data_IF_303873650670
#
_entry.id   IF_303873650670
#
_cell.length_a   1.000
_cell.length_b   1.000
_cell.length_c   1.000
_cell.angle_alpha   90.00
_cell.angle_beta   90.00
_cell.angle_gamma   90.00
#
_symmetry.space_group_name_H-M   'P 1'
#
loop_
_entity.id
_entity.type
_entity.pdbx_description
1 polymer ?
#
# COMPACT_ATOMS: atom_id res chain seq x y z
N UNK A 1 16.95 6.91 5.19
CA UNK A 1 16.38 6.05 4.27
C UNK A 1 16.31 6.35 2.73
N UNK A 2 17.53 6.55 1.82
CA UNK A 2 17.29 7.32 0.86
C UNK A 2 16.10 6.90 -0.59
N UNK A 3 16.03 5.72 -0.04
CA UNK A 3 15.37 5.12 -1.67
C UNK A 3 14.34 4.65 -0.89
N UNK A 4 13.47 4.48 0.07
CA UNK A 4 12.41 4.19 1.01
C UNK A 4 11.12 5.27 0.70
N UNK A 5 10.02 4.96 0.12
CA UNK A 5 9.18 5.85 -0.53
C UNK A 5 7.74 5.29 0.58
N UNK A 6 8.10 6.55 1.64
CA UNK A 6 6.74 6.36 2.42
C UNK A 6 5.18 6.82 1.95
N UNK A 7 4.69 6.47 1.89
CA UNK A 7 2.61 6.82 1.09
C UNK A 7 2.60 8.09 2.69
N UNK A 8 1.96 8.94 2.13
CA UNK A 8 1.06 9.66 2.67
C UNK A 8 -0.29 9.35 2.72
N UNK A 9 -0.82 10.09 3.77
CA UNK A 9 -2.59 9.93 3.67
C UNK A 9 -3.45 10.53 2.07
N UNK A 10 -2.95 11.65 1.44
CA UNK A 10 -3.31 12.30 0.61
C UNK A 10 -3.11 11.29 -0.26
N UNK A 11 -1.39 11.12 -0.78
CA UNK A 11 -1.49 10.24 -1.88
C UNK A 11 -2.37 9.02 -1.87
N UNK A 12 -3.05 8.30 -0.75
CA UNK A 12 -3.24 6.75 -1.00
C UNK A 12 -5.09 7.23 -1.07
N UNK A 13 -5.53 9.03 -0.99
CA UNK A 13 -6.93 8.98 -1.49
C UNK A 13 -6.81 9.39 -2.37
N UNK A 14 -5.80 10.12 -2.99
CA UNK A 14 -5.45 10.28 -4.50
C UNK A 14 -5.92 8.84 -5.44
N UNK A 15 -5.53 7.64 -4.95
CA UNK A 15 -5.54 6.74 -5.61
C UNK A 15 -7.13 6.33 -5.49
N UNK A 16 -7.57 6.69 -4.07
CA UNK A 16 -8.88 6.25 -3.86
C UNK A 16 -10.31 6.90 -4.22
N UNK A 17 -10.99 5.63 -4.90
CA UNK A 17 -12.55 6.93 -5.43
C UNK A 17 -13.66 6.41 -4.84
N UNK A 18 -13.21 7.64 -3.65
CA UNK A 18 -14.42 7.55 -3.06
C UNK A 18 -15.90 7.88 -3.70
N UNK A 19 -17.17 7.66 -2.65
CA UNK A 19 -18.29 7.08 -3.22
C UNK A 19 -19.51 7.64 -2.03
N UNK A 20 -20.26 8.34 -2.02
CA UNK A 20 -20.78 8.62 -1.60
C UNK A 20 -21.73 7.21 -0.90
N UNK A 21 -22.18 6.80 0.44
CA UNK A 21 -22.36 5.89 1.35
C UNK A 21 -21.76 4.17 0.76
N UNK A 22 -20.43 4.46 0.52
CA UNK A 22 -19.53 3.51 0.25
C UNK A 22 -18.25 3.98 1.41
N UNK A 23 -17.34 2.86 2.03
CA UNK A 23 -16.18 3.52 2.81
C UNK A 23 -15.28 2.40 2.12
N UNK A 24 -14.09 2.62 1.34
CA UNK A 24 -13.01 2.11 0.64
C UNK A 24 -12.17 1.63 1.68
N UNK A 25 -10.75 0.89 1.32
CA UNK A 25 -10.10 0.66 2.28
C UNK A 25 -8.91 1.42 2.31
N UNK A 26 -8.52 2.55 1.16
CA UNK A 26 -7.59 3.66 0.73
C UNK A 26 -8.15 4.36 1.95
N UNK A 27 -9.47 5.21 2.47
CA UNK A 27 -10.11 5.86 3.02
C UNK A 27 -9.89 5.06 4.72
N UNK A 28 -9.36 3.91 5.07
CA UNK A 28 -9.06 3.48 6.20
C UNK A 28 -7.89 2.95 6.65
N UNK A 29 -7.04 2.83 5.79
CA UNK A 29 -5.72 2.45 5.94
C UNK A 29 -4.83 3.59 6.62
N UNK A 30 -3.87 3.09 7.31
CA UNK A 30 -2.69 3.93 8.39
C UNK A 30 -1.68 4.37 7.70
N UNK A 31 -1.08 5.30 7.24
CA UNK A 31 0.09 5.36 6.56
C UNK A 31 1.23 5.91 7.99
N UNK A 32 2.67 5.70 8.07
CA UNK A 32 3.83 5.72 8.71
C UNK A 32 4.46 6.78 8.40
N UNK A 33 4.75 7.85 9.10
CA UNK A 33 5.09 9.35 9.00
C UNK A 33 6.64 9.27 8.28
N UNK A 34 7.31 9.69 7.58
CA UNK A 34 8.54 9.62 7.33
C UNK A 34 9.33 9.70 8.45
N UNK A 35 9.24 10.82 9.41
CA UNK A 35 10.11 10.97 10.58
C UNK A 35 9.51 10.35 11.30
N UNK A 36 9.18 9.31 11.20
CA UNK A 36 8.61 7.96 12.91
C UNK A 36 9.74 6.97 12.50
N UNK A 37 10.11 6.55 13.93
CA UNK A 37 10.98 5.00 14.13
C UNK A 37 10.00 4.09 13.40
N UNK A 38 10.41 3.77 12.38
CA UNK A 38 9.92 2.53 11.59
C UNK A 38 8.96 1.21 12.96
N UNK A 39 10.71 0.92 13.39
CA UNK A 39 10.33 -0.42 13.87
C UNK A 39 9.56 0.25 15.54
N UNK A 40 9.06 0.83 15.91
CA UNK A 40 8.41 1.20 16.60
C UNK A 40 6.90 1.40 15.83
N UNK A 41 6.65 1.44 14.65
CA UNK A 41 5.23 2.02 14.09
C UNK A 41 4.77 0.36 13.91
N UNK A 42 5.33 -0.47 13.54
CA UNK A 42 5.21 -2.00 13.22
C UNK A 42 5.27 -2.85 14.46
N UNK A 43 5.50 -2.65 15.81
CA UNK A 43 5.59 -3.34 16.73
C UNK A 43 4.18 -2.96 17.78
N UNK A 44 3.44 -1.72 16.73
CA UNK A 44 2.67 -1.44 17.91
C UNK A 44 1.62 -2.70 17.70
N UNK A 45 0.36 -3.08 18.81
CA UNK A 45 -0.21 -4.09 18.80
C UNK A 45 -1.76 -3.93 18.04
N UNK A 46 -1.38 -2.80 17.56
CA UNK A 46 -3.21 -2.41 16.86
C UNK A 46 -2.76 -2.76 15.48
N UNK A 47 -1.48 -2.96 14.75
CA UNK A 47 -0.95 -3.12 13.70
C UNK A 47 -0.69 -4.47 13.25
N UNK A 48 -1.73 -5.09 12.99
CA UNK A 48 -1.63 -6.72 12.53
C UNK A 48 -1.55 -7.25 10.99
N UNK A 49 -1.70 -6.30 10.21
CA UNK A 49 -0.49 -5.74 9.08
C UNK A 49 -0.06 -4.97 8.34
N UNK A 50 0.62 -5.05 7.51
CA UNK A 50 1.84 -4.30 6.99
C UNK A 50 1.32 -4.37 5.85
N UNK A 51 1.49 -3.23 4.59
CA UNK A 51 1.36 -3.70 2.79
C UNK A 51 2.58 -2.71 2.51
N UNK A 52 4.20 -3.60 2.51
CA UNK A 52 5.20 -3.18 1.85
C UNK A 52 5.51 -3.32 0.24
N UNK A 53 6.17 -2.84 -0.26
CA UNK A 53 5.93 -3.23 -2.25
C UNK A 53 7.67 -2.93 -2.55
N UNK A 54 8.04 -3.84 -3.07
CA UNK A 54 8.78 -3.88 -3.91
C UNK A 54 8.94 -3.96 -5.31
N UNK A 55 8.51 -2.83 -5.73
CA UNK A 55 8.18 -2.60 -7.60
C UNK A 55 9.73 -3.15 -8.44
N UNK A 56 9.94 -4.19 -8.95
CA UNK A 56 11.36 -4.32 -8.91
C UNK A 56 10.66 -5.66 -10.25
N UNK A 57 12.36 -5.52 -11.48
CA UNK A 57 11.79 -6.88 -12.29
C UNK A 57 13.59 -7.54 -12.69
N UNK A 58 14.36 -7.63 -11.84
CA UNK A 58 15.78 -7.99 -12.44
C UNK A 58 15.62 -9.23 -12.28
N UNK A 59 14.69 -9.93 -10.93
CA UNK A 59 14.88 -11.33 -11.10
C UNK A 59 14.34 -11.97 -12.08
N UNK A 60 13.03 -11.15 -12.61
CA UNK A 60 12.45 -11.93 -14.26
C UNK A 60 13.38 -11.59 -15.41
N UNK A 61 14.27 -10.62 -15.60
CA UNK A 61 14.74 -10.33 -16.69
C UNK A 61 16.00 -11.38 -16.21
N UNK A 62 16.99 -11.84 -15.10
CA UNK A 62 17.91 -12.57 -15.57
C UNK A 62 17.79 -14.00 -15.37
N UNK A 63 16.25 -14.33 -15.61
CA UNK A 63 15.88 -15.67 -15.96
C UNK A 63 15.48 -15.54 -17.17
N UNK A 64 15.78 -14.74 -17.94
CA UNK A 64 15.28 -14.47 -19.46
C UNK A 64 13.90 -14.03 -19.95
N UNK A 65 12.95 -13.98 -18.80
CA UNK A 65 11.64 -13.40 -18.61
C UNK A 65 11.44 -12.23 -19.61
N UNK A 66 10.41 -12.11 -19.65
CA UNK A 66 9.52 -10.59 -19.92
C UNK A 66 9.62 -9.36 -18.90
N UNK A 67 10.06 -8.17 -18.91
CA UNK A 67 10.51 -7.66 -17.56
C UNK A 67 9.25 -6.85 -17.30
N UNK A 68 8.91 -6.45 -16.59
CA UNK A 68 7.68 -5.20 -16.64
C UNK A 68 7.04 -5.42 -15.07
N UNK A 69 7.59 -6.40 -14.56
CA UNK A 69 6.64 -7.00 -12.83
C UNK A 69 7.12 -5.53 -11.87
N UNK A 70 7.82 -4.58 -12.63
CA UNK A 70 7.67 -3.27 -11.43
C UNK A 70 6.98 -2.62 -11.66
N UNK A 71 5.76 -2.55 -13.07
CA UNK A 71 5.13 -1.78 -12.93
C UNK A 71 3.94 -2.03 -11.94
N UNK A 72 3.81 -3.73 -11.60
CA UNK A 72 2.31 -3.79 -11.07
C UNK A 72 2.01 -3.08 -9.41
N UNK A 73 2.71 -2.78 -8.82
CA UNK A 73 2.63 -2.37 -7.84
C UNK A 73 1.44 -1.03 -7.54
N UNK A 74 2.10 -0.14 -8.36
CA UNK A 74 0.94 0.76 -9.03
C UNK A 74 -0.65 0.25 -9.35
N UNK A 75 -0.79 -0.71 -9.96
CA UNK A 75 -2.15 -1.35 -10.80
C UNK A 75 -2.50 -1.99 -9.71
N UNK A 76 -1.58 -3.12 -8.60
CA UNK A 76 -2.27 -3.57 -7.25
C UNK A 76 -2.30 -2.47 -6.12
N UNK A 77 -1.92 -1.28 -6.21
CA UNK A 77 -2.20 -0.10 -5.20
C UNK A 77 -3.80 0.39 -5.60
N UNK A 78 -4.15 0.77 -6.98
CA UNK A 78 -5.02 1.31 -7.62
C UNK A 78 -6.27 0.20 -6.90
N UNK A 79 -6.44 -1.18 -7.36
CA UNK A 79 -6.94 -1.97 -7.04
C UNK A 79 -7.74 -2.25 -5.84
N UNK A 80 -6.54 -2.48 -4.99
CA UNK A 80 -6.46 -2.71 -3.23
C UNK A 80 -6.67 -1.78 -2.76
N UNK A 81 -6.65 -0.56 -2.64
CA UNK A 81 -7.28 0.89 -2.41
C UNK A 81 -8.66 0.72 -2.25
N UNK A 82 -9.10 0.72 -3.05
CA UNK A 82 -10.42 0.80 -4.16
C UNK A 82 -11.32 -0.74 -3.35
N UNK A 83 -10.86 -1.71 -2.88
CA UNK A 83 -11.97 -2.82 -2.25
C UNK A 83 -12.54 -2.08 -1.49
N UNK A 84 -13.82 -2.66 -1.08
CA UNK A 84 -14.92 -1.74 -0.13
C UNK A 84 -14.40 -2.62 1.13
N UNK A 85 -14.73 -1.66 2.52
CA UNK A 85 -14.83 -1.95 3.51
C UNK A 85 -15.97 -2.70 4.07
N UNK A 86 -16.06 -3.88 4.73
CA UNK A 86 -17.26 -4.24 4.73
C UNK A 86 -16.62 -5.21 6.42
N UNK A 87 -17.67 -6.16 6.76
CA UNK A 87 -17.51 -6.86 8.07
C UNK A 87 -16.74 -7.75 8.35
N UNK A 88 -15.78 -8.24 6.89
CA UNK A 88 -14.87 -9.31 7.06
C UNK A 88 -13.74 -8.33 6.60
N UNK A 89 -13.20 -7.19 6.06
CA UNK A 89 -12.62 -6.75 5.61
C UNK A 89 -12.60 -5.23 6.11
N UNK A 90 -12.13 -4.83 6.99
CA UNK A 90 -12.61 -3.06 7.34
C UNK A 90 -10.95 -2.60 7.29
N UNK A 91 -10.06 -3.29 7.27
CA UNK A 91 -8.85 -2.08 6.65
C UNK A 91 -8.78 -1.40 7.65
N UNK A 92 -8.36 -1.47 9.07
CA UNK A 92 -7.75 -0.68 10.38
C UNK A 92 -7.01 -1.50 10.96
#
# INVERSE_FOLDING_TARGET
MRYFNFYTKQHILSLTKVRRFETKLGERIRCIAPASNIEEAIQQPSVKYILFGIPEDIGVKANYGIGGADTLWQSFLNTFLNIQSNDFLDGS
#
